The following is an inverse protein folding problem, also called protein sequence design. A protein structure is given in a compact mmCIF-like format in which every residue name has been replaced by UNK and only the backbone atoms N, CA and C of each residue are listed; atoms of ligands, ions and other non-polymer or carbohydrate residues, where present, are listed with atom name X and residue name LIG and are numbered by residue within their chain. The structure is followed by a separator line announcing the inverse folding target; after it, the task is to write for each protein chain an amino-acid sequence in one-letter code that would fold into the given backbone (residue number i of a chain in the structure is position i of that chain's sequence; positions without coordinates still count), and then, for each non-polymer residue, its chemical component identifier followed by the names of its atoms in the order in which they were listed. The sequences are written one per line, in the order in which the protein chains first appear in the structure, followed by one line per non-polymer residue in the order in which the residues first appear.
data_IF_282570023368
#
_entry.id   IF_282570023368
#
_cell.length_a   1.000
_cell.length_b   1.000
_cell.length_c   1.000
_cell.angle_alpha   90.00
_cell.angle_beta   90.00
_cell.angle_gamma   90.00
#
_symmetry.space_group_name_H-M   'P 1'
#
loop_
_entity.id
_entity.type
_entity.pdbx_description
1 polymer ?
#
# COMPACT_ATOMS: atom_id res chain seq x y z
N UNK A 1 14.79 -5.17 8.62
CA UNK A 1 13.91 -5.90 7.23
C UNK A 1 13.37 -4.91 6.22
N UNK A 2 13.32 -5.81 5.40
CA UNK A 2 13.17 -5.21 3.77
C UNK A 2 11.19 -5.24 3.59
N UNK A 3 11.67 -4.49 2.66
CA UNK A 3 9.69 -4.66 1.76
C UNK A 3 9.72 -6.15 1.30
N UNK A 4 10.51 -6.79 0.47
CA UNK A 4 10.23 -8.05 0.37
C UNK A 4 10.23 -8.50 1.38
N UNK A 5 10.81 -8.95 2.47
CA UNK A 5 10.59 -9.80 3.60
C UNK A 5 9.41 -9.87 4.49
N UNK A 6 8.74 -8.50 4.55
CA UNK A 6 7.32 -8.08 4.87
C UNK A 6 6.45 -9.12 3.56
N UNK A 7 6.94 -9.00 2.15
CA UNK A 7 6.31 -9.58 1.18
C UNK A 7 5.87 -10.97 1.21
N UNK A 8 7.02 -11.68 1.92
CA UNK A 8 7.54 -13.19 1.76
C UNK A 8 6.73 -13.59 3.37
N UNK A 9 6.29 -13.05 4.75
CA UNK A 9 5.70 -12.75 5.46
C UNK A 9 4.44 -13.26 5.41
N UNK A 10 3.86 -12.28 4.82
CA UNK A 10 2.43 -12.23 3.74
C UNK A 10 2.29 -13.88 3.63
N UNK A 11 2.84 -14.12 2.23
CA UNK A 11 2.78 -15.30 1.48
C UNK A 11 2.91 -16.30 2.94
N UNK A 12 3.62 -16.31 3.90
CA UNK A 12 3.43 -17.54 4.87
C UNK A 12 2.10 -18.02 5.51
N UNK A 13 1.24 -16.16 5.74
CA UNK A 13 -0.18 -16.80 6.27
C UNK A 13 -1.10 -16.68 5.06
N UNK A 14 -0.83 -16.84 4.12
CA UNK A 14 -1.55 -16.76 2.88
C UNK A 14 -2.31 -15.73 2.03
N UNK A 15 -1.55 -14.92 2.30
CA UNK A 15 -2.05 -13.69 1.42
C UNK A 15 -1.22 -13.68 0.49
N UNK A 16 -1.72 -14.05 -1.05
CA UNK A 16 -0.92 -13.43 -1.80
C UNK A 16 -0.24 -12.45 -2.45
N UNK A 17 0.72 -12.04 -2.30
CA UNK A 17 1.56 -10.89 -2.45
C UNK A 17 2.26 -10.82 -3.82
N UNK A 18 2.26 -9.43 -4.33
CA UNK A 18 3.22 -9.30 -5.50
C UNK A 18 3.59 -7.80 -5.13
N UNK A 19 4.75 -7.70 -5.62
CA UNK A 19 5.91 -6.54 -4.86
C UNK A 19 6.81 -6.00 -6.57
N UNK A 20 5.83 -5.00 -6.92
CA UNK A 20 6.37 -4.42 -8.62
C UNK A 20 7.09 -3.15 -8.24
N UNK A 21 8.50 -3.18 -8.71
CA UNK A 21 9.54 -1.86 -8.80
C UNK A 21 9.70 -1.50 -9.93
N UNK A 22 8.95 -0.38 -10.31
CA UNK A 22 9.72 0.39 -11.48
C UNK A 22 11.11 0.98 -11.15
N UNK A 23 12.28 0.18 -12.52
CA UNK A 23 13.67 0.39 -12.04
C UNK A 23 14.18 1.72 -12.00
N UNK A 24 13.27 2.67 -12.30
CA UNK A 24 13.53 4.34 -12.51
C UNK A 24 12.88 5.05 -11.38
N UNK A 25 12.59 4.33 -10.29
CA UNK A 25 11.98 4.89 -8.99
C UNK A 25 12.97 4.74 -8.39
N UNK A 26 12.95 6.32 -8.03
CA UNK A 26 14.00 6.68 -6.80
C UNK A 26 13.82 6.87 -5.49
N UNK A 27 13.45 5.61 -4.67
CA UNK A 27 13.14 5.16 -2.99
C UNK A 27 14.12 5.58 -2.09
N UNK A 28 14.11 6.97 -1.37
CA UNK A 28 14.66 7.17 0.17
C UNK A 28 14.59 6.17 1.09
N UNK A 29 15.27 6.00 1.90
CA UNK A 29 15.21 5.31 2.98
C UNK A 29 13.73 5.42 4.00
N UNK A 30 13.08 6.83 3.93
CA UNK A 30 11.91 7.44 4.57
C UNK A 30 10.75 6.80 4.17
N UNK A 31 10.68 7.44 2.13
CA UNK A 31 9.77 6.45 1.73
C UNK A 31 9.43 4.84 1.69
N UNK A 32 10.24 4.33 2.08
CA UNK A 32 10.24 3.03 2.03
C UNK A 32 10.14 2.25 3.71
N UNK A 33 10.37 3.50 4.20
CA UNK A 33 9.96 2.64 5.95
C UNK A 33 8.03 3.51 5.79
N UNK A 34 8.02 4.20 5.49
CA UNK A 34 6.29 4.58 5.05
C UNK A 34 5.40 4.14 4.77
N UNK A 35 5.93 3.23 3.12
CA UNK A 35 5.26 1.83 2.63
C UNK A 35 5.19 0.93 3.01
N UNK A 36 6.08 0.43 4.03
CA UNK A 36 6.16 -0.71 5.29
C UNK A 36 5.24 -0.20 6.28
N UNK A 37 4.71 0.89 7.09
CA UNK A 37 4.60 1.03 7.99
C UNK A 37 2.92 1.31 7.35
N UNK A 38 2.88 2.07 6.09
CA UNK A 38 1.11 1.76 5.88
C UNK A 38 0.67 0.27 5.09
N UNK A 39 1.52 -0.56 4.61
CA UNK A 39 0.93 -1.93 4.36
C UNK A 39 0.79 -2.80 5.75
N UNK A 40 1.62 -2.55 6.91
CA UNK A 40 1.26 -3.13 8.67
C UNK A 40 -0.13 -2.69 8.61
N UNK A 41 -0.54 -1.32 8.61
CA UNK A 41 -1.90 -0.59 8.82
C UNK A 41 -3.10 -1.00 8.25
N UNK A 42 -2.97 -1.07 6.95
CA UNK A 42 -3.41 -2.04 6.07
C UNK A 42 -4.09 -3.12 6.37
N UNK A 43 -2.77 -4.42 6.83
CA UNK A 43 -3.40 -5.70 6.79
C UNK A 43 -3.82 -5.32 8.62
N UNK A 44 -3.45 -4.99 9.55
CA UNK A 44 -4.33 -4.52 10.95
C UNK A 44 -5.66 -4.36 11.20
N UNK A 45 -5.82 -3.43 9.94
CA UNK A 45 -7.30 -2.81 9.44
C UNK A 45 -8.02 -3.95 9.06
N UNK A 46 -7.58 -4.67 8.08
CA UNK A 46 -8.68 -5.89 7.68
C UNK A 46 -8.49 -7.07 8.61
N UNK A 47 -7.63 -7.01 9.73
CA UNK A 47 -7.57 -8.15 10.69
C UNK A 47 -7.02 -9.45 9.77
N UNK A 48 -6.06 -8.73 9.44
CA UNK A 48 -5.12 -10.19 8.38
C UNK A 48 -6.41 -10.49 7.50
N UNK A 49 -7.43 -10.49 7.35
CA UNK A 49 -8.46 -11.11 6.42
C UNK A 49 -8.97 -10.37 4.65
N UNK A 50 -7.81 -10.91 4.19
CA UNK A 50 -7.43 -10.46 2.85
C UNK A 50 -7.33 -11.96 1.85
N UNK A 51 -7.14 -11.72 0.51
CA UNK A 51 -6.62 -12.63 -0.09
C UNK A 51 -5.42 -12.09 -0.75
N UNK A 52 -5.09 -10.86 -1.16
CA UNK A 52 -4.22 -10.51 -2.12
C UNK A 52 -3.88 -8.94 -2.14
N UNK A 53 -2.50 -8.78 -1.87
CA UNK A 53 -2.31 -7.46 -1.73
C UNK A 53 -1.10 -7.25 -2.95
N UNK A 54 -1.23 -6.01 -3.88
CA UNK A 54 -0.02 -6.08 -4.99
C UNK A 54 -0.23 -4.79 -4.86
N UNK A 55 1.43 -4.64 -4.70
CA UNK A 55 2.18 -3.33 -4.45
C UNK A 55 3.06 -2.52 -6.03
N UNK A 56 2.45 -1.55 -6.23
CA UNK A 56 3.45 -0.94 -7.27
C UNK A 56 3.96 0.35 -6.76
N UNK A 57 5.23 0.39 -7.24
CA UNK A 57 6.12 1.32 -7.03
C UNK A 57 7.02 1.82 -8.31
N UNK A 58 6.28 2.91 -8.43
CA UNK A 58 6.54 3.70 -9.67
C UNK A 58 6.74 5.45 -9.19
N UNK A 59 6.38 6.21 -9.71
CA UNK A 59 6.46 7.50 -9.81
C UNK A 59 5.22 8.09 -8.54
N UNK A 60 4.49 7.14 -8.37
CA UNK A 60 3.36 7.00 -7.40
C UNK A 60 3.75 5.46 -6.52
N UNK A 61 2.84 5.23 -5.65
CA UNK A 61 3.20 4.35 -4.79
C UNK A 61 1.38 3.82 -4.65
N UNK A 62 1.29 2.34 -4.99
CA UNK A 62 0.12 2.05 -4.86
C UNK A 62 -0.54 0.82 -4.13
N UNK A 63 -1.15 0.15 -3.90
CA UNK A 63 -1.54 -0.59 -3.53
C UNK A 63 -2.79 -1.18 -3.54
N UNK A 64 -2.90 -2.38 -4.72
CA UNK A 64 -4.15 -3.46 -5.03
C UNK A 64 -4.76 -4.27 -3.86
N UNK A 65 -5.66 -4.36 -3.04
CA UNK A 65 -5.87 -5.04 -2.38
C UNK A 65 -7.31 -6.09 -2.04
N UNK A 66 -7.61 -7.08 -2.01
CA UNK A 66 -8.31 -7.65 -2.35
C UNK A 66 -8.86 -8.70 -2.01
N UNK A 67 -10.32 -8.99 -1.55
CA UNK A 67 -11.00 -10.32 -0.60
C UNK A 67 -10.87 -9.64 1.19
N UNK A 68 -11.36 -8.46 1.08
CA UNK A 68 -11.79 -8.21 2.68
C UNK A 68 -12.69 -7.30 2.19
N UNK A 69 -13.60 -7.77 3.58
CA UNK A 69 -14.98 -6.48 3.76
C UNK A 69 -14.81 -5.32 4.67
N UNK A 70 -13.54 -5.03 4.36
CA UNK A 70 -13.42 -3.67 5.37
C UNK A 70 -13.30 -2.61 4.52
N UNK A 71 -13.99 -1.67 5.19
CA UNK A 71 -13.69 -0.55 3.72
C UNK A 71 -12.62 0.40 4.64
N UNK A 72 -11.77 0.87 3.48
CA UNK A 72 -10.53 1.59 3.21
C UNK A 72 -11.22 2.82 3.46
N UNK A 73 -10.57 3.97 3.81
CA UNK A 73 -10.90 5.56 3.96
C UNK A 73 -9.45 6.63 4.07
N UNK A 74 -9.99 7.11 2.81
CA UNK A 74 -8.52 8.58 2.59
C UNK A 74 -8.34 9.31 4.08
N UNK A 75 -7.34 9.20 4.13
CA UNK A 75 -6.42 10.01 5.34
C UNK A 75 -5.75 10.67 5.18
N UNK A 76 -5.30 11.68 5.96
CA UNK A 76 -3.47 11.71 6.36
C UNK A 76 -2.56 10.70 7.16
N UNK A 77 -1.49 11.04 6.26
CA UNK A 77 -0.30 10.11 7.35
C UNK A 77 1.00 11.06 7.75
N UNK A 78 1.92 10.79 7.93
CA UNK A 78 2.64 10.97 8.79
C UNK A 78 3.79 11.94 7.54
N UNK A 79 4.82 12.65 7.69
CA UNK A 79 5.49 12.85 6.93
C UNK A 79 4.88 13.73 5.47
N UNK A 80 3.89 14.00 5.52
CA UNK A 80 3.13 15.55 4.33
C UNK A 80 2.93 14.55 3.72
N UNK A 81 2.33 13.29 3.70
CA UNK A 81 1.69 11.93 2.70
C UNK A 81 0.18 11.84 2.73
N UNK A 82 -0.45 11.58 2.36
CA UNK A 82 -1.86 10.87 2.35
C UNK A 82 -2.46 9.42 1.53
N UNK A 83 -3.27 9.23 2.06
CA UNK A 83 -3.67 7.75 1.34
C UNK A 83 -5.07 8.00 0.93
N UNK A 84 -5.05 7.67 -0.47
CA UNK A 84 -6.68 7.72 -1.18
C UNK A 84 -6.77 6.54 -1.37
N UNK A 85 -7.96 6.74 -1.26
CA UNK A 85 -9.06 5.12 -1.38
C UNK A 85 -10.00 5.37 -2.55
N UNK A 86 -9.84 4.34 -2.67
CA UNK A 86 -10.74 4.53 -4.51
C UNK A 86 -10.96 2.23 -4.36
N UNK A 87 -12.42 2.45 -4.45
CA UNK A 87 -12.58 1.38 -4.64
C UNK A 87 -13.11 0.49 -6.38
N UNK A 88 -12.66 -0.60 -5.97
CA UNK A 88 -12.83 -1.54 -7.06
C UNK A 88 -13.11 -3.02 -7.36
N UNK A 89 -13.98 -3.51 -8.52
CA UNK A 89 -14.53 -4.30 -8.19
C UNK A 89 -14.62 -5.54 -7.12
N UNK A 90 -13.07 -5.51 -7.44
CA UNK A 90 -12.56 -6.90 -5.84
C UNK A 90 -12.06 -6.19 -4.96
N UNK A 91 -11.52 -5.03 -4.30
CA UNK A 91 -11.52 -5.16 -3.31
C UNK A 91 -11.40 -3.13 -3.58
N UNK A 92 -10.02 -3.00 -3.02
CA UNK A 92 -9.62 -1.15 -2.81
C UNK A 92 -7.90 -1.45 -3.67
N UNK A 93 -7.96 -0.10 -3.99
CA UNK A 93 -7.25 0.70 -4.72
C UNK A 93 -6.42 1.87 -3.57
N UNK A 94 -5.01 1.83 -2.76
CA UNK A 94 -4.96 2.62 -2.20
C UNK A 94 -3.66 3.64 -2.74
N UNK A 95 -3.60 4.38 -2.93
CA UNK A 95 -2.60 5.09 -3.85
C UNK A 95 -2.16 6.81 -2.28
N UNK A 96 -0.51 6.44 -2.44
CA UNK A 96 0.24 7.21 -1.26
C UNK A 96 0.39 8.30 -2.44
N UNK A 97 -0.29 9.54 -1.64
CA UNK A 97 0.57 10.46 -2.14
C UNK A 97 1.05 11.65 -1.30
N UNK A 98 1.96 12.26 -2.19
CA UNK A 98 2.56 13.66 -1.20
C UNK A 98 1.54 14.75 -0.91
N UNK A 99 1.17 14.93 0.12
CA UNK A 99 0.38 16.19 0.28
C UNK A 99 1.17 17.85 -0.57
N UNK A 100 0.25 18.59 -0.98
CA UNK A 100 0.93 19.75 -1.44
C UNK A 100 0.97 19.37 -2.83
N UNK A 101 1.04 17.79 -3.41
CA UNK A 101 1.17 17.18 -5.05
C UNK A 101 -0.63 17.22 -4.91
N UNK A 102 -1.33 18.25 -5.28
CA UNK A 102 -2.90 17.67 -5.22
C UNK A 102 -2.95 17.62 -6.24
N UNK A 103 -2.93 16.22 -6.87
CA UNK A 103 -3.53 15.53 -8.08
C UNK A 103 -4.94 16.30 -8.58
N UNK A 104 -4.61 17.36 -9.14
CA UNK A 104 -5.82 18.27 -9.62
C UNK A 104 -6.53 17.36 -11.12
N UNK A 105 -7.78 16.09 -10.26
CA UNK A 105 -8.53 16.08 -11.52
C UNK A 105 -9.44 16.47 -12.27
#
# INVERSE_FOLDING_TARGET
ISLQDMAKCMKNIGIRTSLDFCPISNLGPELILLIMKTLEEILEEADFRLTSVAIQISDTVCFEITGTDHEFVSRSLEGGYGLQTEKIPAGYRLILLKEGEVVQS
#
